data_IF_324617082958
#
_entry.id   IF_324617082958
#
_cell.length_a   1.000
_cell.length_b   1.000
_cell.length_c   1.000
_cell.angle_alpha   90.00
_cell.angle_beta   90.00
_cell.angle_gamma   90.00
#
_symmetry.space_group_name_H-M   'P 1'
#
loop_
_entity.id
_entity.type
_entity.pdbx_description
1 polymer ?
#
# COMPACT_ATOMS: atom_id res chain seq x y z
N UNK A 1 10.43 26.11 18.80
CA UNK A 1 9.48 24.92 19.09
C UNK A 1 8.68 24.42 18.65
N UNK A 2 8.65 23.25 18.29
CA UNK A 2 7.48 22.80 17.32
C UNK A 2 6.07 22.18 17.26
N UNK A 3 5.37 23.54 17.01
CA UNK A 3 3.84 23.16 16.70
C UNK A 3 3.19 22.10 16.44
N UNK A 4 2.80 20.87 17.52
CA UNK A 4 2.27 20.00 17.48
C UNK A 4 1.27 19.83 17.08
N UNK A 5 0.15 21.09 16.41
CA UNK A 5 -0.82 20.88 16.15
C UNK A 5 -0.84 21.36 14.51
N UNK A 6 0.23 21.88 13.90
CA UNK A 6 0.49 21.56 12.66
C UNK A 6 1.07 20.28 11.55
N UNK A 7 1.37 19.26 12.67
CA UNK A 7 1.42 18.64 12.11
C UNK A 7 0.37 17.19 11.71
N UNK A 8 0.40 16.78 9.89
CA UNK A 8 -0.88 15.96 9.75
C UNK A 8 -1.28 14.47 10.69
N UNK A 9 -2.43 14.27 11.17
CA UNK A 9 -2.49 13.13 12.06
C UNK A 9 -3.26 12.08 10.98
N UNK A 10 -2.46 10.98 10.64
CA UNK A 10 -3.37 9.38 9.88
C UNK A 10 -3.94 8.76 10.86
N UNK A 11 -4.78 7.70 10.62
CA UNK A 11 -5.57 6.49 10.82
C UNK A 11 -5.33 5.40 9.42
N UNK A 12 -4.65 4.17 10.40
CA UNK A 12 -5.04 3.28 9.29
C UNK A 12 -6.38 2.73 9.43
N UNK A 13 -6.30 2.61 8.05
CA UNK A 13 -7.41 1.86 7.37
C UNK A 13 -8.40 0.86 8.34
N UNK A 14 -7.52 0.04 8.95
CA UNK A 14 -7.80 -1.32 9.54
C UNK A 14 -8.57 -0.66 11.22
N UNK A 15 -8.46 0.35 11.35
CA UNK A 15 -9.17 0.69 12.50
C UNK A 15 -10.26 1.52 12.36
N UNK A 16 -11.04 1.72 11.60
CA UNK A 16 -12.07 1.77 10.95
C UNK A 16 -13.02 1.04 10.65
N UNK A 17 -14.17 0.64 10.42
CA UNK A 17 -15.17 -0.68 10.62
C UNK A 17 -15.00 -0.98 9.28
N UNK A 18 -15.10 -2.30 8.76
CA UNK A 18 -14.80 -2.87 7.58
C UNK A 18 -15.82 -3.09 6.71
N UNK A 19 -17.03 -2.86 7.32
CA UNK A 19 -18.14 -2.79 6.57
C UNK A 19 -18.62 -1.04 5.67
N UNK A 20 -17.83 -0.19 6.57
CA UNK A 20 -17.99 1.16 5.56
C UNK A 20 -17.29 1.09 4.58
N UNK A 21 -18.49 1.91 3.63
CA UNK A 21 -17.42 2.41 2.37
C UNK A 21 -16.79 3.12 2.34
N UNK A 22 -15.92 3.75 1.44
CA UNK A 22 -14.75 4.48 1.39
C UNK A 22 -15.06 6.10 1.73
N UNK A 23 -16.32 5.93 1.52
CA UNK A 23 -17.03 7.62 1.71
C UNK A 23 -16.69 7.99 3.19
N UNK A 24 -17.50 6.66 3.80
CA UNK A 24 -18.22 6.27 5.14
C UNK A 24 -16.76 6.47 6.18
N UNK A 25 -15.95 5.79 5.58
CA UNK A 25 -14.63 5.92 6.14
C UNK A 25 -13.54 7.20 6.27
N UNK A 26 -13.78 8.14 5.28
CA UNK A 26 -13.08 9.11 5.12
C UNK A 26 -14.07 10.08 5.91
N UNK A 27 -15.21 9.98 6.15
CA UNK A 27 -15.98 10.80 6.88
C UNK A 27 -16.09 10.28 8.14
N UNK A 28 -15.77 9.61 8.58
CA UNK A 28 -15.62 9.34 10.27
C UNK A 28 -14.19 9.85 10.24
N UNK A 29 -13.09 9.29 9.59
CA UNK A 29 -12.33 9.58 9.96
C UNK A 29 -11.84 11.21 9.92
N UNK A 30 -12.75 12.09 9.33
CA UNK A 30 -12.27 13.84 9.41
C UNK A 30 -13.27 14.48 10.77
N UNK A 31 -14.73 13.48 11.14
CA UNK A 31 -15.26 13.51 12.59
C UNK A 31 -14.55 13.24 13.45
N UNK A 32 -13.25 12.45 13.45
CA UNK A 32 -12.51 12.01 14.40
C UNK A 32 -11.27 12.99 14.42
N UNK A 33 -11.09 13.96 13.45
CA UNK A 33 -10.26 14.65 13.53
C UNK A 33 -8.62 14.21 12.72
N UNK A 34 -8.74 13.31 12.08
CA UNK A 34 -7.36 12.76 11.37
C UNK A 34 -7.56 13.51 9.96
N UNK A 35 -6.49 13.96 9.75
CA UNK A 35 -5.98 14.38 8.06
C UNK A 35 -6.25 13.31 6.69
N UNK A 36 -5.66 12.12 7.25
CA UNK A 36 -5.66 11.25 6.59
C UNK A 36 -5.76 9.87 6.35
N UNK A 37 -6.17 9.19 5.44
CA UNK A 37 -6.03 7.58 5.71
C UNK A 37 -4.78 6.81 5.33
N UNK A 38 -4.25 5.60 5.86
CA UNK A 38 -3.12 4.83 5.10
C UNK A 38 -4.05 3.57 4.44
N UNK A 39 -3.79 3.65 3.47
CA UNK A 39 -4.57 2.05 2.87
C UNK A 39 -4.08 1.23 2.98
N UNK A 40 -4.61 -0.01 3.33
CA UNK A 40 -4.45 -1.58 3.46
C UNK A 40 -4.47 -2.27 2.21
N UNK A 41 -3.22 -2.85 1.70
CA UNK A 41 -3.31 -3.97 0.57
C UNK A 41 -2.64 -5.12 1.10
N UNK A 42 -3.90 -6.29 2.18
CA UNK A 42 -2.77 -7.17 2.98
C UNK A 42 -3.00 -8.63 2.33
N UNK A 43 -2.83 -9.68 2.64
CA UNK A 43 -2.82 -10.70 2.67
C UNK A 43 -4.25 -11.32 2.34
N UNK A 44 -5.22 -10.78 2.17
CA UNK A 44 -6.56 -11.30 2.15
C UNK A 44 -7.19 -10.99 0.58
N UNK A 45 -7.83 -11.54 -0.19
CA UNK A 45 -8.21 -11.51 -1.22
C UNK A 45 -8.84 -10.35 -1.76
N UNK A 46 -9.98 -9.95 -0.55
CA UNK A 46 -10.65 -8.76 -1.15
C UNK A 46 -9.78 -7.56 -0.69
N UNK A 47 -8.48 -7.45 -0.40
CA UNK A 47 -8.00 -6.27 -0.01
C UNK A 47 -6.72 -6.47 -1.18
N UNK A 48 -6.33 -8.00 -1.88
CA UNK A 48 -5.31 -7.99 -2.99
C UNK A 48 -6.32 -7.48 -4.18
N UNK A 49 -7.72 -7.41 -4.32
CA UNK A 49 -8.50 -7.27 -5.50
C UNK A 49 -8.37 -5.95 -5.84
N UNK A 50 -8.09 -4.81 -4.74
CA UNK A 50 -7.33 -3.31 -4.92
C UNK A 50 -6.60 -3.41 -5.54
N UNK A 51 -5.68 -4.16 -6.15
CA UNK A 51 -4.64 -4.19 -7.07
C UNK A 51 -4.87 -3.65 -8.89
N UNK A 52 -6.38 -4.19 -8.40
CA UNK A 52 -7.04 -4.59 -9.51
C UNK A 52 -7.78 -3.44 -9.70
N UNK A 53 -7.95 -2.73 -9.24
CA UNK A 53 -9.15 -1.38 -9.02
C UNK A 53 -9.48 -0.76 -10.53
N UNK A 54 -10.55 -0.57 -11.48
CA UNK A 54 -10.73 -0.09 -12.21
C UNK A 54 -10.46 1.51 -12.33
N UNK A 55 -10.37 2.10 -13.75
CA UNK A 55 -10.24 3.56 -13.16
C UNK A 55 -10.99 4.26 -13.36
N UNK A 56 -12.49 3.59 -13.37
CA UNK A 56 -14.06 4.50 -12.34
C UNK A 56 -14.03 4.25 -10.65
N UNK A 57 -13.39 3.05 -10.21
CA UNK A 57 -13.47 2.74 -8.80
C UNK A 57 -12.12 3.77 -8.06
N UNK A 58 -10.90 3.98 -9.01
CA UNK A 58 -9.75 4.55 -8.65
C UNK A 58 -10.99 6.17 -8.58
N UNK A 59 -11.40 7.20 -9.40
CA UNK A 59 -11.59 8.40 -9.34
C UNK A 59 -13.29 8.64 -8.48
N UNK A 60 -14.00 7.33 -8.04
CA UNK A 60 -14.62 7.46 -7.17
C UNK A 60 -14.30 7.97 -5.78
N UNK A 61 -13.18 7.00 -5.63
CA UNK A 61 -12.32 7.30 -4.37
C UNK A 61 -11.75 8.80 -4.01
N UNK A 62 -11.13 9.35 -5.41
CA UNK A 62 -10.63 10.51 -5.41
C UNK A 62 -12.12 11.42 -5.59
N UNK A 63 -13.04 11.08 -5.89
CA UNK A 63 -13.95 12.36 -6.15
C UNK A 63 -14.30 12.10 -4.06
N UNK A 64 -14.42 10.88 -3.83
CA UNK A 64 -14.47 10.90 -1.99
C UNK A 64 -13.09 11.94 -0.98
N UNK A 65 -11.93 11.90 -1.18
CA UNK A 65 -10.74 12.66 -0.90
C UNK A 65 -11.25 13.87 -1.20
N UNK A 66 -11.85 14.51 -2.09
CA UNK A 66 -11.97 15.84 -2.56
C UNK A 66 -12.99 16.44 -1.97
N UNK A 67 -14.22 15.36 -1.49
CA UNK A 67 -15.58 15.93 -1.08
C UNK A 67 -15.17 16.42 0.76
N UNK A 68 -14.34 15.15 1.67
CA UNK A 68 -13.73 15.06 2.51
C UNK A 68 -12.93 15.62 2.91
N UNK A 69 -11.77 16.28 1.86
CA UNK A 69 -10.42 16.50 2.24
C UNK A 69 -9.31 15.81 2.93
N UNK A 70 -10.11 14.63 3.01
CA UNK A 70 -9.26 13.14 3.89
C UNK A 70 -8.39 12.83 2.47
N UNK A 71 -7.41 13.04 2.81
CA UNK A 71 -6.39 12.14 1.29
C UNK A 71 -5.72 10.87 1.78
N UNK A 72 -5.24 9.90 0.97
CA UNK A 72 -4.02 8.98 1.10
C UNK A 72 -2.95 8.61 0.73
N UNK A 73 -1.82 9.18 1.47
CA UNK A 73 -0.80 9.56 1.14
C UNK A 73 0.16 8.31 1.63
N UNK A 74 -0.28 7.34 2.04
CA UNK A 74 0.30 6.05 2.17
C UNK A 74 -0.36 4.85 2.13
N UNK A 75 0.41 3.67 1.57
CA UNK A 75 0.10 2.36 1.43
C UNK A 75 0.77 1.49 2.34
N UNK A 76 -0.34 0.85 3.22
CA UNK A 76 0.17 -0.62 3.76
C UNK A 76 0.39 -2.12 3.06
N UNK A 77 1.49 -1.73 2.25
CA UNK A 77 1.63 -3.02 0.99
C UNK A 77 1.91 -4.55 2.12
N UNK A 78 1.51 -5.39 2.70
CA UNK A 78 1.58 -5.95 3.22
C UNK A 78 0.83 -7.72 2.65
N UNK A 79 0.97 -7.62 1.00
CA UNK A 79 0.33 -8.84 0.45
C UNK A 79 1.45 -10.01 0.48
N UNK A 80 2.31 -9.31 0.56
CA UNK A 80 3.77 -10.00 0.88
C UNK A 80 3.86 -11.29 1.83
N UNK A 81 3.25 -10.86 2.99
CA UNK A 81 2.99 -11.74 4.01
C UNK A 81 2.66 -13.35 3.61
N UNK A 82 1.20 -13.32 2.42
CA UNK A 82 1.48 -14.55 1.53
C UNK A 82 2.25 -14.80 0.74
N UNK A 83 2.80 -14.02 -0.12
CA UNK A 83 3.55 -13.62 -1.42
C UNK A 83 4.89 -13.47 -1.04
N UNK A 84 5.79 -14.29 -0.14
CA UNK A 84 7.33 -12.88 0.18
C UNK A 84 8.14 -13.38 -0.77
N UNK A 85 8.85 -12.25 -1.38
CA UNK A 85 10.18 -11.88 -2.26
C UNK A 85 11.44 -12.77 -2.02
N UNK A 86 11.32 -13.90 -0.26
CA UNK A 86 11.93 -14.75 -0.35
C UNK A 86 11.50 -16.08 -0.07
N UNK A 87 10.23 -15.95 -0.70
CA UNK A 87 10.33 -18.15 -0.87
C UNK A 87 11.37 -18.49 -1.70
N UNK A 88 11.33 -19.72 -1.43
CA UNK A 88 12.06 -20.32 -2.30
C UNK A 88 11.15 -20.81 -3.51
N UNK A 89 9.73 -20.84 -3.62
CA UNK A 89 8.91 -21.65 -4.43
C UNK A 89 9.08 -20.02 -5.44
N UNK A 90 9.28 -20.12 -6.65
CA UNK A 90 9.43 -19.40 -7.73
C UNK A 90 8.22 -18.36 -8.15
N UNK A 91 7.38 -19.56 -8.10
CA UNK A 91 5.53 -19.22 -8.87
C UNK A 91 5.60 -17.78 -7.68
N UNK A 92 5.74 -18.09 -5.79
CA UNK A 92 5.18 -17.12 -4.91
C UNK A 92 6.13 -16.33 -5.33
N UNK A 93 7.35 -16.02 -5.42
CA UNK A 93 8.21 -14.97 -5.71
C UNK A 93 7.48 -14.08 -6.99
N UNK A 94 7.24 -14.92 -8.36
CA UNK A 94 6.84 -14.23 -9.83
C UNK A 94 5.37 -13.38 -8.64
N UNK A 95 4.59 -14.19 -8.37
CA UNK A 95 3.66 -13.32 -7.49
C UNK A 95 3.54 -12.36 -7.03
N UNK A 96 4.83 -12.05 -5.78
CA UNK A 96 5.63 -10.80 -5.00
C UNK A 96 5.79 -9.26 -5.98
N UNK A 97 6.69 -9.79 -7.02
CA UNK A 97 6.48 -9.05 -8.16
C UNK A 97 5.87 -8.43 -8.95
N UNK A 98 4.64 -9.33 -9.22
CA UNK A 98 3.44 -8.90 -9.49
C UNK A 98 2.26 -7.30 -8.77
N UNK A 99 2.32 -8.47 -7.32
CA UNK A 99 1.51 -7.64 -6.43
C UNK A 99 2.75 -6.34 -6.09
N UNK A 100 4.10 -6.25 -6.16
CA UNK A 100 4.59 -4.76 -6.12
C UNK A 100 4.57 -3.73 -7.47
N UNK A 101 4.58 -4.46 -8.58
CA UNK A 101 4.24 -3.81 -10.02
C UNK A 101 2.54 -2.78 -9.37
N UNK A 102 1.83 -3.90 -9.28
CA UNK A 102 0.27 -3.31 -8.94
C UNK A 102 0.34 -2.43 -8.45
N UNK A 103 0.91 -2.49 -7.15
CA UNK A 103 1.02 -2.05 -5.51
C UNK A 103 1.60 -0.35 -6.47
N UNK A 104 2.57 -0.27 -7.36
CA UNK A 104 3.22 0.70 -7.57
C UNK A 104 2.17 1.66 -8.60
N UNK A 105 1.60 0.96 -9.00
CA UNK A 105 0.58 1.79 -10.15
C UNK A 105 -0.59 2.12 -9.56
N UNK A 106 -1.12 1.56 -8.48
CA UNK A 106 -2.11 1.86 -7.65
C UNK A 106 -2.05 2.84 -6.29
N UNK A 107 -0.83 3.20 -6.71
CA UNK A 107 -0.07 4.08 -5.63
C UNK A 107 -0.14 5.67 -6.66
N UNK A 108 0.40 5.47 -8.24
CA UNK A 108 -0.11 6.59 -8.96
C UNK A 108 -1.01 6.89 -9.33
N UNK A 109 -1.55 5.97 -9.43
CA UNK A 109 -3.27 6.41 -9.90
C UNK A 109 -3.94 7.14 -8.26
N UNK A 110 -3.62 6.81 -7.14
CA UNK A 110 -4.31 7.37 -5.93
C UNK A 110 -3.44 8.57 -5.31
N UNK A 111 -2.71 8.72 -6.05
CA UNK A 111 -1.45 9.95 -5.57
C UNK A 111 -0.82 9.16 -4.39
N UNK A 112 -0.78 8.01 -3.84
CA UNK A 112 -0.14 7.82 -2.69
C UNK A 112 1.80 8.34 -3.06
N UNK A 113 2.23 8.56 -1.97
CA UNK A 113 3.43 8.70 -2.13
C UNK A 113 4.45 7.73 -1.09
N UNK A 114 4.18 7.21 -0.37
CA UNK A 114 4.77 5.89 0.73
C UNK A 114 4.46 4.90 0.17
N UNK A 115 4.97 3.83 0.32
CA UNK A 115 4.07 2.38 0.03
C UNK A 115 5.20 1.43 0.65
N UNK A 116 4.46 1.40 1.94
CA UNK A 116 5.58 0.38 3.42
C UNK A 116 5.35 -1.20 3.12
N UNK A 117 6.47 -1.62 3.23
CA UNK A 117 6.87 -2.79 2.71
C UNK A 117 7.16 -3.45 4.10
N UNK A 118 6.78 -4.95 4.47
CA UNK A 118 7.16 -5.43 5.47
C UNK A 118 8.64 -6.00 5.59
N UNK A 119 9.42 -6.24 6.26
CA UNK A 119 10.48 -6.30 6.43
C UNK A 119 11.34 -8.01 6.55
N UNK A 120 10.24 -8.21 6.82
CA UNK A 120 10.42 -10.13 6.74
C UNK A 120 10.75 -10.95 4.99
N UNK A 121 11.49 -11.92 5.18
CA UNK A 121 12.08 -12.34 4.11
C UNK A 121 11.23 -13.29 4.29
N UNK A 122 10.34 -14.49 4.51
CA UNK A 122 9.42 -15.14 4.71
C UNK A 122 8.49 -14.79 5.95
N UNK A 123 7.02 -15.04 6.02
CA UNK A 123 6.56 -15.27 6.79
C UNK A 123 6.02 -16.45 7.35
N UNK A 124 5.12 -17.40 6.28
CA UNK A 124 5.01 -18.91 6.96
C UNK A 124 5.62 -20.02 6.38
N UNK A 125 6.79 -19.32 6.19
CA UNK A 125 8.29 -20.88 5.63
C UNK A 125 9.17 -20.25 6.41
N UNK A 126 10.13 -21.35 6.73
CA UNK A 126 11.33 -21.26 7.71
C UNK A 126 12.80 -19.99 6.81
N UNK A 127 13.08 -19.22 7.71
CA UNK A 127 14.03 -18.15 7.32
C UNK A 127 15.16 -19.27 7.57
N UNK A 128 15.71 -18.84 6.31
CA UNK A 128 17.06 -18.89 6.60
C UNK A 128 18.52 -18.06 4.97
N UNK A 129 19.71 -18.45 5.11
CA UNK A 129 20.30 -17.68 4.14
C UNK A 129 19.92 -17.28 2.99
N UNK A 130 19.21 -18.32 2.27
CA UNK A 130 18.71 -18.20 0.67
C UNK A 130 17.39 -16.95 0.78
N UNK A 131 16.59 -17.71 1.86
CA UNK A 131 15.64 -16.86 1.91
C UNK A 131 16.13 -15.58 1.96
N UNK A 132 16.77 -14.99 3.37
CA UNK A 132 17.22 -13.67 3.07
C UNK A 132 17.98 -12.96 1.91
N UNK A 133 18.17 -13.68 1.04
CA UNK A 133 19.16 -13.90 -0.10
C UNK A 133 18.51 -12.81 -1.21
N UNK A 134 17.21 -14.00 -1.32
CA UNK A 134 15.72 -14.02 -1.97
C UNK A 134 15.07 -12.60 -2.05
N UNK A 135 15.04 -12.62 -0.95
CA UNK A 135 14.47 -11.09 -0.22
C UNK A 135 15.17 -10.33 -0.69
N UNK A 136 16.47 -10.19 -0.01
CA UNK A 136 17.53 -8.80 -0.34
C UNK A 136 17.10 -8.41 -1.93
N UNK A 137 17.56 -9.80 -2.77
CA UNK A 137 17.53 -9.35 -4.44
C UNK A 137 16.14 -8.76 -4.84
N UNK A 138 14.83 -9.42 -3.80
CA UNK A 138 13.30 -8.83 -4.38
C UNK A 138 13.16 -7.20 -4.21
N UNK A 139 13.84 -7.03 -2.86
CA UNK A 139 13.88 -5.19 -2.41
C UNK A 139 14.91 -4.46 -3.48
N UNK A 140 15.66 -4.97 -3.95
CA UNK A 140 16.63 -4.16 -4.92
C UNK A 140 15.74 -3.95 -5.89
N UNK A 141 15.34 -5.03 -6.75
CA UNK A 141 14.55 -5.12 -7.90
C UNK A 141 13.12 -4.18 -7.34
N UNK A 142 12.19 -3.96 -6.46
CA UNK A 142 11.26 -3.31 -6.09
C UNK A 142 11.70 -1.98 -5.67
N UNK A 143 13.02 -1.74 -5.33
CA UNK A 143 13.17 0.20 -5.56
C UNK A 143 13.64 0.38 -6.49
N UNK A 144 14.26 -0.46 -7.56
CA UNK A 144 14.27 0.13 -8.78
C UNK A 144 13.32 0.06 -9.89
N UNK A 145 12.13 -0.61 -9.85
CA UNK A 145 10.52 -0.42 -10.50
C UNK A 145 10.09 1.06 -9.73
N UNK A 146 10.06 1.28 -8.36
CA UNK A 146 9.63 2.54 -8.26
C UNK A 146 10.28 3.27 -8.84
N UNK A 147 11.77 3.41 -8.71
CA UNK A 147 12.38 4.70 -9.54
C UNK A 147 11.67 4.91 -10.97
N UNK A 148 12.09 3.87 -11.43
CA UNK A 148 11.79 3.89 -13.02
C UNK A 148 10.20 4.75 -12.99
N UNK A 149 9.28 4.18 -12.19
CA UNK A 149 7.98 4.92 -12.06
C UNK A 149 7.76 6.32 -11.46
N UNK A 150 8.48 6.51 -10.99
CA UNK A 150 8.82 8.09 -10.35
C UNK A 150 9.53 8.95 -11.33
N UNK A 151 9.74 8.31 -12.29
CA UNK A 151 11.04 9.28 -12.82
C UNK A 151 10.10 9.99 -14.40
N UNK A 152 8.63 9.08 -14.61
CA UNK A 152 7.78 9.13 -15.33
C UNK A 152 6.87 10.20 -14.78
N UNK A 153 6.78 10.66 -13.69
CA UNK A 153 5.46 11.59 -13.02
C UNK A 153 6.94 13.30 -12.62
N UNK A 154 7.51 13.15 -12.64
CA UNK A 154 8.35 14.74 -12.91
C UNK A 154 8.73 15.16 -14.22
N UNK A 155 7.97 14.92 -15.61
CA UNK A 155 8.04 15.75 -16.66
C UNK A 155 6.43 16.49 -17.04
#
# INVERSE_FOLDING_TARGET
MYDIKKRPLGIYEKALPNDFTWLEKMQAAKQAGFDYIEISVDESDERLARLDWSDEQIEEIRSYMKETGIIIPSMCLSGHRRFPFGSKNKEIRDKAFEIMEKGIILAQKLGVRVIQLATYDVYYEESDEETKALFLEGMKKSVEMATVSYTHLTL
#
